data_IF_690724487617
#
_entry.id   IF_690724487617
#
_cell.length_a   1.000
_cell.length_b   1.000
_cell.length_c   1.000
_cell.angle_alpha   90.00
_cell.angle_beta   90.00
_cell.angle_gamma   90.00
#
_symmetry.space_group_name_H-M   'P 1'
#
loop_
_entity.id
_entity.type
_entity.pdbx_description
1 polymer ?
#
# COMPACT_ATOMS: atom_id res chain seq x y z
N UNK A 1 -35.72 13.34 7.49
CA UNK A 1 -34.65 12.77 6.80
C UNK A 1 -33.53 13.74 6.67
N UNK A 2 -32.51 13.54 7.39
CA UNK A 2 -31.12 14.19 6.55
C UNK A 2 -30.23 13.85 5.69
N UNK A 3 -30.19 14.91 4.29
CA UNK A 3 -29.79 14.65 3.30
C UNK A 3 -28.46 14.27 3.43
N UNK A 4 -27.82 13.62 2.99
CA UNK A 4 -26.52 12.98 2.72
C UNK A 4 -25.30 14.25 2.54
N UNK A 5 -24.87 14.95 3.09
CA UNK A 5 -23.56 16.08 2.95
C UNK A 5 -23.00 14.86 1.78
N UNK A 6 -23.18 15.47 0.73
CA UNK A 6 -22.04 14.89 -0.25
C UNK A 6 -20.55 15.52 0.17
N UNK A 7 -19.87 14.99 0.92
CA UNK A 7 -18.75 15.72 1.15
C UNK A 7 -17.87 15.36 -0.23
N UNK A 8 -17.23 16.97 -0.36
CA UNK A 8 -16.47 17.02 -2.05
C UNK A 8 -15.39 16.24 -2.00
N UNK A 9 -14.89 15.90 -3.31
CA UNK A 9 -13.78 15.47 -3.48
C UNK A 9 -12.38 15.82 -2.94
N UNK A 10 -10.94 14.87 -2.72
CA UNK A 10 -10.41 15.39 -2.35
C UNK A 10 -9.66 16.53 -3.83
N UNK A 11 -9.11 17.50 -3.14
CA UNK A 11 -8.58 18.66 -4.16
C UNK A 11 -7.36 18.33 -4.86
N UNK A 12 -7.60 18.78 -5.98
CA UNK A 12 -6.46 18.50 -6.77
C UNK A 12 -5.24 18.87 -6.15
N UNK A 13 -4.63 19.70 -5.52
CA UNK A 13 -3.69 19.78 -4.56
C UNK A 13 -3.48 18.95 -3.49
N UNK A 14 -3.99 18.25 -3.19
CA UNK A 14 -3.84 16.85 -2.70
C UNK A 14 -3.23 16.16 -3.17
N UNK A 15 -4.01 15.86 -4.46
CA UNK A 15 -3.15 14.89 -5.54
C UNK A 15 -2.12 15.41 -5.97
N UNK A 16 -1.59 16.48 -6.41
CA UNK A 16 -0.47 17.00 -6.64
C UNK A 16 0.80 17.11 -5.56
N UNK A 17 0.07 16.61 -4.26
CA UNK A 17 1.48 16.85 -3.42
C UNK A 17 1.35 15.24 -2.98
N UNK A 18 1.16 14.25 -3.92
CA UNK A 18 1.30 12.75 -3.69
C UNK A 18 2.57 12.29 -4.65
N UNK A 19 2.76 13.46 -5.52
CA UNK A 19 3.28 13.53 -6.94
C UNK A 19 4.84 14.28 -6.55
N UNK A 20 4.75 15.38 -5.53
CA UNK A 20 5.64 15.62 -5.31
C UNK A 20 6.58 15.28 -3.44
N UNK A 21 5.65 14.78 -2.88
CA UNK A 21 5.65 14.13 -1.82
C UNK A 21 5.82 15.01 -0.60
N UNK A 22 5.54 16.33 -0.88
CA UNK A 22 5.17 17.66 -0.21
C UNK A 22 4.69 17.78 1.18
N UNK A 23 3.46 17.11 0.84
CA UNK A 23 2.57 16.46 2.23
C UNK A 23 3.02 15.18 3.08
N UNK A 24 2.50 13.95 1.92
CA UNK A 24 2.03 12.27 2.27
C UNK A 24 2.94 11.43 0.91
N UNK A 25 3.59 10.86 1.45
CA UNK A 25 4.27 9.69 1.05
C UNK A 25 2.80 8.83 0.12
N UNK A 26 2.84 8.38 -0.94
CA UNK A 26 1.81 7.38 -1.24
C UNK A 26 0.97 6.31 -0.36
N UNK A 27 1.95 6.12 0.26
CA UNK A 27 2.17 4.98 1.48
C UNK A 27 1.48 5.51 2.57
N UNK A 28 2.03 5.98 2.84
CA UNK A 28 1.47 7.10 4.53
C UNK A 28 0.18 7.68 3.54
N UNK A 29 -0.36 8.30 2.84
CA UNK A 29 -1.55 8.34 2.46
C UNK A 29 -2.43 7.03 2.62
N UNK A 30 -1.92 6.40 1.80
CA UNK A 30 -3.04 4.92 1.64
C UNK A 30 -3.45 4.37 3.44
N UNK A 31 -2.15 4.57 4.30
CA UNK A 31 -2.39 3.73 5.30
C UNK A 31 -3.11 4.38 6.44
N UNK A 32 -3.38 6.05 6.19
CA UNK A 32 -4.44 7.02 6.75
C UNK A 32 -5.37 6.61 6.65
N UNK A 33 -5.62 6.49 4.90
CA UNK A 33 -7.22 6.29 4.18
C UNK A 33 -7.78 4.63 4.61
N UNK A 34 -6.90 3.56 5.24
CA UNK A 34 -7.31 2.39 5.63
C UNK A 34 -7.71 3.12 6.81
N UNK A 35 -6.74 3.66 7.86
CA UNK A 35 -7.48 3.73 8.96
C UNK A 35 -8.45 4.74 9.47
N UNK A 36 -8.88 5.41 8.45
CA UNK A 36 -10.39 6.09 7.89
C UNK A 36 -11.11 5.02 8.04
N UNK A 37 -11.10 4.29 6.67
CA UNK A 37 -11.85 3.39 5.86
C UNK A 37 -12.39 2.22 7.37
N UNK A 38 -11.37 1.63 7.57
CA UNK A 38 -11.96 0.45 8.71
C UNK A 38 -12.43 0.99 10.48
N UNK A 39 -12.35 2.31 10.43
CA UNK A 39 -12.75 2.73 11.57
C UNK A 39 -12.01 3.18 12.55
N UNK A 40 -10.56 3.05 12.44
CA UNK A 40 -9.68 2.78 13.42
C UNK A 40 -8.88 4.39 13.96
N UNK A 41 -9.07 5.05 12.83
CA UNK A 41 -8.54 6.34 13.57
C UNK A 41 -9.18 7.00 14.44
N UNK A 42 -8.81 7.14 15.67
CA UNK A 42 -9.17 8.01 16.87
C UNK A 42 -9.01 9.28 17.37
N UNK A 43 -8.45 9.93 16.32
CA UNK A 43 -8.16 11.53 16.05
C UNK A 43 -9.35 12.01 16.38
N UNK A 44 -10.10 12.10 17.60
CA UNK A 44 -11.16 13.73 17.57
C UNK A 44 -12.57 13.16 17.01
N UNK A 45 -12.35 12.28 16.16
CA UNK A 45 -13.87 12.24 15.38
C UNK A 45 -14.43 11.05 16.30
N UNK A 46 -15.86 10.88 16.96
CA UNK A 46 -16.28 10.12 17.42
C UNK A 46 -16.91 8.71 16.18
N UNK A 47 -17.81 7.64 16.53
CA UNK A 47 -18.06 6.93 15.72
C UNK A 47 -17.59 7.52 13.77
N UNK A 48 -16.75 6.66 13.18
CA UNK A 48 -16.22 7.17 12.01
C UNK A 48 -17.56 6.33 11.05
N UNK A 49 -18.59 7.29 10.79
CA UNK A 49 -19.88 6.89 9.55
C UNK A 49 -20.07 6.43 8.80
N UNK A 50 -20.52 5.45 8.01
CA UNK A 50 -20.44 4.71 6.50
C UNK A 50 -20.24 5.25 5.92
N UNK A 51 -20.73 6.92 6.01
CA UNK A 51 -20.73 7.53 4.94
C UNK A 51 -19.16 8.12 4.81
N UNK A 52 -18.24 8.28 5.68
CA UNK A 52 -16.87 8.58 5.95
C UNK A 52 -15.87 7.47 5.43
N UNK A 53 -16.53 6.02 5.52
CA UNK A 53 -15.58 4.39 5.07
C UNK A 53 -15.54 4.93 4.00
N UNK A 54 -16.51 4.94 3.76
CA UNK A 54 -17.09 5.03 2.03
C UNK A 54 -16.37 5.86 1.14
N UNK A 55 -16.42 6.97 1.46
CA UNK A 55 -15.48 7.95 0.63
C UNK A 55 -13.97 7.62 1.12
N UNK A 56 -13.54 7.06 2.36
CA UNK A 56 -11.95 6.67 2.48
C UNK A 56 -11.60 5.71 1.56
N UNK A 57 -12.72 4.60 1.34
CA UNK A 57 -12.46 3.62 0.44
C UNK A 57 -12.24 3.75 -1.04
N UNK A 58 -13.18 4.62 -1.39
CA UNK A 58 -12.88 5.53 -2.61
C UNK A 58 -12.17 6.30 -2.90
N UNK A 59 -11.36 7.52 -2.37
CA UNK A 59 -9.98 7.78 -2.57
C UNK A 59 -8.74 7.02 -1.96
N UNK A 60 -9.01 5.92 -1.61
CA UNK A 60 -8.13 4.56 -1.52
C UNK A 60 -8.18 3.87 -2.82
N UNK A 61 -9.13 3.41 -3.43
CA UNK A 61 -9.14 2.97 -4.87
C UNK A 61 -8.10 3.99 -5.81
N UNK A 62 -8.33 5.54 -5.84
CA UNK A 62 -8.17 6.18 -6.71
C UNK A 62 -6.44 6.22 -6.51
N UNK A 63 -5.99 6.11 -5.16
CA UNK A 63 -5.32 6.40 -5.27
C UNK A 63 -3.76 5.44 -5.24
N UNK A 64 -4.64 4.33 -5.23
CA UNK A 64 -4.23 2.98 -5.24
C UNK A 64 -3.63 2.72 -6.79
N UNK A 65 -4.68 3.13 -7.60
CA UNK A 65 -4.76 2.63 -9.09
C UNK A 65 -3.47 3.75 -9.47
N UNK A 66 -3.49 5.15 -9.50
CA UNK A 66 -2.71 5.82 -9.89
C UNK A 66 -1.07 6.03 -9.28
N UNK A 67 -0.89 5.73 -7.96
CA UNK A 67 0.30 5.87 -7.22
C UNK A 67 0.79 4.91 -6.37
N UNK A 68 0.27 3.84 -6.55
CA UNK A 68 0.65 2.48 -6.05
C UNK A 68 0.99 1.24 -6.99
N UNK A 69 1.72 0.26 -6.51
CA UNK A 69 1.78 -1.03 -7.15
C UNK A 69 0.85 -2.01 -5.92
N UNK A 70 0.00 -1.61 -5.02
CA UNK A 70 -0.73 -2.27 -4.87
C UNK A 70 -2.09 -3.07 -5.07
N UNK A 71 -1.84 -3.81 -6.13
CA UNK A 71 -3.22 -4.56 -6.17
C UNK A 71 -3.81 -4.98 -6.21
N UNK A 72 -3.57 -5.67 -5.05
CA UNK A 72 -4.67 -6.11 -4.25
C UNK A 72 -5.54 -5.79 -2.70
N UNK A 73 -4.62 -4.50 -2.30
CA UNK A 73 -5.29 -3.71 -1.87
C UNK A 73 -6.47 -3.31 -2.67
N UNK A 74 -5.85 -2.26 -4.17
CA UNK A 74 -6.98 -1.79 -4.67
C UNK A 74 -8.33 -3.04 -4.41
N UNK A 75 -7.79 -3.92 -4.91
CA UNK A 75 -9.32 -5.11 -5.35
C UNK A 75 -10.19 -5.32 -4.40
N UNK A 76 -9.38 -5.27 -3.10
CA UNK A 76 -9.77 -4.97 -1.44
C UNK A 76 -10.88 -3.86 -1.35
N UNK A 77 -10.14 -2.89 -1.65
CA UNK A 77 -11.25 -1.33 -1.63
C UNK A 77 -11.94 -1.22 -1.94
N UNK A 78 -11.88 -2.12 -3.61
CA UNK A 78 -13.04 -1.17 -4.15
C UNK A 78 -14.06 -2.67 -3.81
N UNK A 79 -14.46 -3.58 -3.14
CA UNK A 79 -14.58 -5.21 -2.84
C UNK A 79 -15.61 -4.15 -1.36
N UNK A 80 -14.84 -3.47 -0.96
CA UNK A 80 -15.21 -2.73 0.39
C UNK A 80 -16.27 -1.52 0.44
N UNK A 81 -15.56 -1.12 -0.60
CA UNK A 81 -16.55 0.01 -1.05
C UNK A 81 -17.79 -0.43 -1.28
N UNK A 82 -17.65 -1.26 -2.37
CA UNK A 82 -19.11 -1.61 -3.17
C UNK A 82 -20.13 -2.53 -1.74
N UNK A 83 -19.55 -3.20 -0.69
CA UNK A 83 -20.25 -3.44 0.43
C UNK A 83 -21.09 -2.20 1.20
N UNK A 84 -20.48 -0.89 0.81
CA UNK A 84 -20.96 0.32 1.56
C UNK A 84 -21.95 1.04 0.76
N UNK A 85 -21.22 1.05 -0.54
CA UNK A 85 -22.14 2.00 -1.73
C UNK A 85 -23.54 2.22 -1.52
N UNK A 86 -23.93 0.73 -1.57
CA UNK A 86 -25.55 1.01 -1.72
C UNK A 86 -26.44 1.05 -0.44
N UNK A 87 -26.01 1.05 0.49
CA UNK A 87 -26.94 1.50 2.13
C UNK A 87 -26.83 2.72 1.50
N UNK A 88 -25.77 3.75 1.23
CA UNK A 88 -25.62 5.42 1.24
C UNK A 88 -26.32 6.10 0.22
N UNK A 89 -27.27 4.93 -0.72
CA UNK A 89 -27.48 5.40 -2.26
C UNK A 89 -26.42 5.99 -3.48
N UNK A 90 -24.93 5.23 -2.99
CA UNK A 90 -23.94 5.25 -3.64
C UNK A 90 -23.71 4.07 -4.86
N UNK A 91 -23.35 4.49 -6.25
CA UNK A 91 -23.10 3.66 -7.07
C UNK A 91 -21.74 2.26 -6.76
N UNK A 92 -21.86 1.52 -7.14
CA UNK A 92 -20.89 0.58 -7.04
C UNK A 92 -19.68 1.17 -8.06
N UNK A 93 -18.57 1.14 -7.59
CA UNK A 93 -17.45 1.12 -8.43
C UNK A 93 -17.13 -0.58 -9.29
N UNK A 94 -16.67 -0.21 -10.62
CA UNK A 94 -16.40 -1.31 -11.34
C UNK A 94 -14.72 -1.96 -10.90
N UNK A 95 -14.72 -2.96 -10.64
CA UNK A 95 -13.21 -2.93 -10.67
C UNK A 95 -12.27 -3.59 -12.30
N UNK A 96 -11.49 -2.83 -11.98
CA UNK A 96 -10.16 -3.16 -12.92
C UNK A 96 -9.28 -4.34 -12.89
N UNK A 97 -10.28 -5.76 -12.94
CA UNK A 97 -9.41 -7.00 -12.16
C UNK A 97 -8.16 -7.27 -13.30
N UNK A 98 -8.09 -6.77 -14.32
CA UNK A 98 -7.14 -7.16 -15.68
C UNK A 98 -5.94 -6.25 -14.91
N UNK A 99 -6.14 -4.64 -14.72
CA UNK A 99 -4.64 -4.12 -14.09
C UNK A 99 -4.59 -4.63 -13.14
N UNK A 100 -5.38 -5.01 -12.03
CA UNK A 100 -5.07 -5.51 -10.85
C UNK A 100 -4.10 -6.56 -11.06
N UNK A 101 -4.54 -7.83 -11.39
CA UNK A 101 -3.48 -8.76 -12.00
C UNK A 101 -2.70 -8.62 -12.42
N UNK A 102 -2.25 -7.68 -13.47
CA UNK A 102 -1.80 -7.49 -14.20
C UNK A 102 -0.18 -7.08 -13.07
N UNK A 103 -0.57 -6.18 -12.35
CA UNK A 103 -0.18 -5.59 -11.06
C UNK A 103 0.42 -6.39 -10.15
N UNK A 104 0.09 -7.47 -10.15
CA UNK A 104 0.30 -8.70 -9.05
C UNK A 104 1.28 -9.73 -10.00
N UNK A 105 1.31 -9.61 -11.05
CA UNK A 105 1.75 -10.71 -11.77
C UNK A 105 3.21 -9.47 -11.98
N UNK A 106 3.76 -8.81 -12.73
CA UNK A 106 4.46 -7.85 -12.59
C UNK A 106 5.32 -7.85 -11.28
N UNK A 107 4.67 -7.48 -10.34
CA UNK A 107 5.20 -7.09 -8.67
C UNK A 107 6.11 -8.54 -8.04
N UNK A 108 5.17 -9.67 -8.53
CA UNK A 108 6.21 -11.14 -8.57
C UNK A 108 7.05 -11.75 -9.34
N UNK A 109 7.33 -11.18 -10.91
CA UNK A 109 8.19 -11.55 -11.30
C UNK A 109 9.34 -10.22 -11.24
N UNK A 110 9.20 -9.38 -10.25
CA UNK A 110 10.03 -8.19 -10.40
C UNK A 110 10.47 -8.51 -9.18
N UNK A 111 9.84 -9.46 -8.05
CA UNK A 111 10.21 -9.69 -7.11
C UNK A 111 11.39 -10.96 -7.10
N UNK A 112 10.81 -11.99 -7.87
CA UNK A 112 11.86 -13.60 -7.93
C UNK A 112 12.42 -12.53 -9.00
N UNK A 113 13.10 -11.68 -9.59
CA UNK A 113 14.26 -10.99 -10.40
C UNK A 113 15.37 -11.02 -9.00
N UNK A 114 14.38 -10.11 -7.96
CA UNK A 114 15.32 -9.44 -7.18
C UNK A 114 16.20 -10.37 -6.31
N UNK A 115 15.63 -11.28 -5.62
CA UNK A 115 15.59 -12.83 -5.10
C UNK A 115 16.80 -13.46 -6.00
N UNK A 116 16.29 -13.79 -7.31
CA UNK A 116 17.79 -13.98 -8.46
C UNK A 116 18.73 -13.01 -7.66
N UNK A 117 18.87 -11.70 -8.00
CA UNK A 117 20.08 -11.16 -8.27
C UNK A 117 20.98 -11.24 -6.92
N UNK A 118 19.76 -11.08 -5.54
CA UNK A 118 20.55 -11.41 -4.33
C UNK A 118 21.23 -12.62 -4.19
N UNK A 119 20.62 -13.65 -4.41
CA UNK A 119 21.92 -15.67 -4.56
C UNK A 119 23.12 -15.46 -5.39
N UNK A 120 22.67 -14.46 -6.76
CA UNK A 120 23.87 -14.39 -7.61
C UNK A 120 25.00 -13.21 -6.45
N UNK A 121 24.71 -12.31 -5.69
CA UNK A 121 25.77 -11.54 -5.02
C UNK A 121 26.33 -12.29 -3.88
N UNK A 122 25.10 -13.15 -3.18
CA UNK A 122 25.29 -13.85 -2.09
C UNK A 122 26.55 -14.79 -2.20
N UNK A 123 26.71 -15.46 -3.69
CA UNK A 123 27.97 -16.82 -3.86
C UNK A 123 28.92 -15.71 -4.39
N UNK A 124 29.11 -14.41 -4.76
CA UNK A 124 30.21 -13.83 -4.80
C UNK A 124 30.75 -12.96 -3.73
N UNK A 125 29.99 -13.53 -2.41
CA UNK A 125 31.02 -12.64 -0.98
C UNK A 125 30.97 -11.18 -1.08
N UNK A 126 30.12 -10.54 -1.95
CA UNK A 126 30.43 -9.14 -2.10
C UNK A 126 29.60 -8.41 -0.91
N UNK A 127 30.09 -7.96 0.58
CA UNK A 127 28.64 -7.48 1.39
C UNK A 127 28.10 -6.21 0.51
N UNK A 128 28.46 -5.53 0.05
CA UNK A 128 27.83 -4.50 -0.20
C UNK A 128 26.78 -4.70 -1.35
N UNK A 129 26.94 -5.60 -2.62
CA UNK A 129 26.19 -5.95 -2.99
C UNK A 129 25.13 -6.86 -2.49
N UNK A 130 25.14 -7.54 -1.90
CA UNK A 130 24.06 -8.17 -1.17
C UNK A 130 23.14 -7.01 -0.38
N UNK A 131 23.54 -5.70 0.13
CA UNK A 131 22.99 -4.89 0.72
C UNK A 131 21.99 -4.20 0.25
N UNK A 132 22.92 -4.16 -1.09
CA UNK A 132 22.15 -3.10 -2.37
C UNK A 132 20.74 -3.98 -2.76
N UNK A 133 20.93 -5.33 -2.92
CA UNK A 133 20.09 -6.30 -3.33
C UNK A 133 19.11 -6.48 -2.44
N UNK A 134 19.14 -6.98 -1.13
CA UNK A 134 18.32 -6.65 0.17
C UNK A 134 17.40 -5.06 0.02
N UNK A 135 18.15 -4.22 -0.22
CA UNK A 135 17.13 -2.53 -0.16
C UNK A 135 16.68 -2.46 -1.19
N UNK A 136 16.76 -3.06 -2.62
CA UNK A 136 16.04 -2.95 -3.74
C UNK A 136 14.75 -4.14 -3.21
N UNK A 137 14.75 -4.93 -2.71
CA UNK A 137 14.04 -6.10 -2.13
C UNK A 137 12.79 -5.21 -1.82
N UNK A 138 13.33 -4.57 -0.45
CA UNK A 138 12.62 -4.18 0.84
C UNK A 138 11.62 -2.74 0.50
N UNK A 139 12.52 -2.10 -0.44
CA UNK A 139 11.63 -1.01 -1.61
C UNK A 139 10.33 -1.48 -2.36
N UNK A 140 10.95 -2.67 -2.98
CA UNK A 140 9.43 -2.96 -3.84
C UNK A 140 8.33 -3.72 -2.77
N UNK A 141 9.14 -4.35 -1.88
CA UNK A 141 7.51 -4.86 -0.90
C UNK A 141 6.82 -3.85 -0.15
N UNK A 142 8.25 -2.84 -0.07
CA UNK A 142 6.82 -1.47 0.52
C UNK A 142 5.83 -0.86 -0.59
N UNK A 143 6.60 -0.72 -1.95
CA UNK A 143 5.56 -0.14 -3.12
C UNK A 143 4.71 -1.20 -3.44
N UNK A 144 4.81 -2.31 -3.12
CA UNK A 144 3.41 -3.41 -3.65
C UNK A 144 2.74 -3.11 -1.83
N UNK A 145 2.98 -2.65 -1.08
CA UNK A 145 2.61 -2.40 0.56
C UNK A 145 2.39 -3.59 0.99
N UNK A 146 3.45 -4.55 0.87
CA UNK A 146 3.79 -5.63 1.73
C UNK A 146 4.46 -5.48 2.67
N UNK A 147 4.68 -4.84 3.78
CA UNK A 147 5.17 -3.89 4.87
C UNK A 147 5.84 -5.43 5.77
N UNK A 148 4.93 -6.24 5.51
CA UNK A 148 5.89 -7.47 6.76
C UNK A 148 7.01 -7.86 6.03
N UNK A 149 6.64 -8.47 4.50
CA UNK A 149 7.61 -8.82 3.66
C UNK A 149 8.85 -7.49 4.12
N UNK A 150 8.42 -6.57 3.11
CA UNK A 150 9.41 -5.52 3.56
C UNK A 150 10.48 -5.45 5.14
N UNK A 151 9.73 -5.69 6.35
CA UNK A 151 10.10 -5.70 7.38
C UNK A 151 10.87 -6.42 7.78
N UNK A 152 10.76 -7.85 7.09
CA UNK A 152 11.32 -9.11 7.31
C UNK A 152 12.50 -9.03 6.75
N UNK A 153 12.75 -8.54 5.41
CA UNK A 153 14.15 -8.31 4.70
C UNK A 153 14.87 -6.99 5.23
N UNK A 154 14.14 -5.92 6.09
CA UNK A 154 14.97 -5.12 7.09
C UNK A 154 15.83 -5.69 8.27
N UNK A 155 15.04 -6.60 8.58
CA UNK A 155 15.29 -7.44 9.65
C UNK A 155 16.75 -7.97 9.19
N UNK A 156 16.20 -8.74 8.05
CA UNK A 156 17.83 -9.51 7.71
C UNK A 156 19.20 -8.57 6.95
N UNK A 157 18.95 -7.32 6.53
CA UNK A 157 19.90 -7.01 6.25
C UNK A 157 20.91 -6.03 7.72
N UNK A 158 20.42 -5.96 8.34
CA UNK A 158 20.71 -5.55 9.47
C UNK A 158 21.31 -6.27 10.33
N UNK A 159 20.66 -7.50 10.23
CA UNK A 159 20.96 -8.78 11.14
C UNK A 159 22.35 -9.19 10.68
N UNK A 160 23.91 -9.11 10.15
CA UNK A 160 25.18 -9.79 10.35
C UNK A 160 25.50 -8.91 11.91
N UNK A 161 25.49 -9.31 13.15
CA UNK A 161 26.01 -8.81 14.22
C UNK A 161 25.59 -10.81 14.62
N UNK A 162 25.96 -11.39 14.40
CA UNK A 162 25.86 -12.70 15.22
C UNK A 162 26.20 -12.49 16.56
N UNK A 163 25.38 -12.61 17.71
CA UNK A 163 26.05 -13.68 18.42
C UNK A 163 25.68 -15.34 18.37
N UNK A 164 26.50 -16.00 17.98
CA UNK A 164 26.27 -17.39 18.25
C UNK A 164 26.91 -18.43 17.41
N UNK A 165 28.41 -18.30 16.86
CA UNK A 165 28.97 -19.12 16.79
C UNK A 165 30.36 -19.65 17.57
N UNK A 166 30.31 -19.97 18.76
CA UNK A 166 30.78 -20.79 19.88
C UNK A 166 30.08 -21.91 20.44
N UNK A 167 30.56 -23.03 20.21
CA UNK A 167 29.92 -24.22 20.59
C UNK A 167 30.03 -25.32 19.85
#
# INVERSE_FOLDING_TARGET
MQSAVELPSPSEGFWASLDDRSVFSPHAAAARLWQVAEGVERAGVGKVTDAVKARAYKSLVELLRHHSRDGQGYLRAVHQYNQLAPSLGGQSLRADEAWAQQVIKSNNEFMAQLEQDLRHCTVSQIKESCRLAMDRIIRQAAQAHDFSLALQWYTCGQGSGRPGMQG
#
